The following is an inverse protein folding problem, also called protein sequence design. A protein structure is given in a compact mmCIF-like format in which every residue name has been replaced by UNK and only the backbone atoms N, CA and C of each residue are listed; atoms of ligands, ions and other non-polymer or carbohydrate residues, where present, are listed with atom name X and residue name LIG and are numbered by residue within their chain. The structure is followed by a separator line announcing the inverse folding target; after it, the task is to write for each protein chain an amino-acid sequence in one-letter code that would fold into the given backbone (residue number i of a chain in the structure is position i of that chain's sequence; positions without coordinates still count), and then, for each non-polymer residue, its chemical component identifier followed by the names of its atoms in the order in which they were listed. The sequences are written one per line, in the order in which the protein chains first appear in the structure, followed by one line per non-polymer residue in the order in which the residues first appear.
data_IF_512344131396
#
_entry.id   IF_512344131396
#
_cell.length_a   1.000
_cell.length_b   1.000
_cell.length_c   1.000
_cell.angle_alpha   90.00
_cell.angle_beta   90.00
_cell.angle_gamma   90.00
#
_symmetry.space_group_name_H-M   'P 1'
#
loop_
_entity.id
_entity.type
_entity.pdbx_description
1 polymer ?
#
# COMPACT_ATOMS: atom_id res chain seq x y z
N UNK A 1 7.66 -2.63 -13.35
CA UNK A 1 9.08 -2.37 -13.28
C UNK A 1 9.09 -4.05 -14.15
N UNK A 2 8.75 -5.46 -13.63
CA UNK A 2 8.90 -6.41 -13.83
C UNK A 2 8.28 -7.12 -15.52
N UNK A 3 7.12 -6.03 -15.39
CA UNK A 3 6.34 -6.37 -16.66
C UNK A 3 7.32 -5.40 -17.73
N UNK A 4 7.59 -4.16 -17.83
CA UNK A 4 8.72 -4.09 -18.88
C UNK A 4 9.78 -4.86 -18.84
N UNK A 5 10.56 -5.05 -18.23
CA UNK A 5 11.55 -6.16 -18.32
C UNK A 5 11.20 -7.37 -18.97
N UNK A 6 9.86 -8.03 -18.22
CA UNK A 6 9.60 -9.26 -19.69
C UNK A 6 9.35 -8.91 -20.97
N UNK A 7 8.22 -7.64 -20.99
CA UNK A 7 7.54 -7.94 -22.43
C UNK A 7 8.21 -6.92 -23.11
N UNK A 8 8.89 -5.81 -22.24
CA UNK A 8 9.47 -4.64 -23.45
C UNK A 8 8.66 -3.42 -23.36
N UNK A 9 7.44 -3.76 -22.71
CA UNK A 9 6.56 -2.52 -23.09
C UNK A 9 7.19 -1.22 -22.21
N UNK A 10 6.51 -0.32 -22.88
CA UNK A 10 6.66 0.89 -21.78
C UNK A 10 5.89 1.15 -20.54
N UNK A 11 6.50 1.83 -19.73
CA UNK A 11 5.91 2.27 -18.13
C UNK A 11 4.79 2.52 -18.46
N UNK A 12 4.19 3.83 -18.86
CA UNK A 12 3.39 4.64 -19.63
C UNK A 12 2.44 3.75 -19.88
N UNK A 13 2.76 2.69 -20.80
CA UNK A 13 1.72 1.83 -21.44
C UNK A 13 0.83 1.24 -20.24
N UNK A 14 1.72 -0.22 -19.43
CA UNK A 14 1.41 -0.77 -18.32
C UNK A 14 0.57 0.54 -17.36
N UNK A 15 0.96 1.59 -17.00
CA UNK A 15 -0.08 2.39 -16.10
C UNK A 15 -1.40 2.48 -16.83
N UNK A 16 -1.51 2.91 -18.18
CA UNK A 16 -2.87 3.26 -18.75
C UNK A 16 -3.38 1.92 -18.96
N UNK A 17 -2.81 0.80 -19.49
CA UNK A 17 -3.58 -0.69 -19.80
C UNK A 17 -4.11 -0.84 -18.31
N UNK A 18 -3.06 -0.65 -17.20
CA UNK A 18 -3.69 -1.59 -15.81
C UNK A 18 -4.38 -1.04 -15.49
N UNK A 19 -4.54 0.75 -15.44
CA UNK A 19 -5.81 1.45 -14.78
C UNK A 19 -7.06 1.50 -15.71
N UNK A 20 -6.88 1.28 -17.04
CA UNK A 20 -8.02 1.18 -17.63
C UNK A 20 -9.17 0.26 -17.21
N UNK A 21 -7.87 -1.27 -16.95
CA UNK A 21 -8.42 -2.53 -16.41
C UNK A 21 -9.33 -2.44 -15.65
N UNK A 22 -8.87 -1.69 -14.43
CA UNK A 22 -8.98 -1.60 -12.80
C UNK A 22 -10.37 -0.24 -12.70
N UNK A 23 -10.16 0.62 -13.85
CA UNK A 23 -11.63 1.31 -14.04
C UNK A 23 -12.82 0.56 -14.71
N UNK A 24 -12.57 -0.26 -15.26
CA UNK A 24 -13.59 -0.84 -15.74
C UNK A 24 -14.46 -2.28 -15.14
N UNK A 25 -13.50 -2.66 -14.18
CA UNK A 25 -13.94 -3.63 -13.97
C UNK A 25 -14.86 -3.08 -12.55
N UNK A 26 -14.08 -1.90 -11.88
CA UNK A 26 -14.86 -1.71 -10.89
C UNK A 26 -16.09 -0.68 -10.72
N UNK A 27 -16.03 0.33 -11.99
CA UNK A 27 -17.39 0.89 -12.22
C UNK A 27 -18.36 0.37 -12.49
N UNK A 28 -18.07 -0.76 -13.12
CA UNK A 28 -19.16 -1.73 -13.15
C UNK A 28 -19.78 -2.69 -12.40
N UNK A 29 -18.91 -3.46 -11.94
CA UNK A 29 -19.18 -3.84 -10.63
C UNK A 29 -19.55 -4.11 -9.03
N UNK A 30 -18.74 -2.67 -9.14
CA UNK A 30 -18.96 -1.36 -7.33
C UNK A 30 -18.18 -2.13 -6.45
N UNK A 31 -18.42 -2.21 -5.41
CA UNK A 31 -17.82 -3.42 -4.30
C UNK A 31 -17.35 -4.82 -3.84
N UNK A 32 -18.83 -4.84 -4.63
CA UNK A 32 -18.91 -6.44 -4.87
C UNK A 32 -18.07 -6.85 -5.73
N UNK A 33 -17.68 -6.70 -6.76
CA UNK A 33 -17.05 -7.18 -7.91
C UNK A 33 -15.55 -6.72 -6.55
N UNK A 34 -14.87 -5.80 -6.58
CA UNK A 34 -13.89 -5.54 -6.05
C UNK A 34 -13.71 -6.03 -4.72
N UNK A 35 -14.61 -6.97 -3.82
CA UNK A 35 -14.10 -7.35 -2.98
C UNK A 35 -13.61 -9.34 -3.16
N UNK A 36 -14.31 -9.53 -4.00
CA UNK A 36 -13.77 -10.86 -4.60
C UNK A 36 -12.78 -10.58 -5.65
N UNK A 37 -12.51 -9.53 -6.29
CA UNK A 37 -11.30 -10.01 -6.93
C UNK A 37 -9.82 -9.94 -5.80
N UNK A 38 -10.46 -8.43 -4.77
CA UNK A 38 -9.25 -8.69 -3.79
C UNK A 38 -8.75 -10.14 -3.32
N UNK A 39 -9.98 -10.37 -3.18
CA UNK A 39 -9.62 -11.66 -2.39
C UNK A 39 -8.79 -13.32 -3.40
N UNK A 40 -9.26 -13.12 -4.48
CA UNK A 40 -8.43 -13.66 -5.73
C UNK A 40 -6.93 -13.54 -5.60
N UNK A 41 -6.73 -12.03 -5.73
CA UNK A 41 -5.25 -11.60 -5.94
C UNK A 41 -4.86 -11.60 -4.66
N UNK A 42 -5.32 -11.35 -3.58
CA UNK A 42 -4.89 -11.97 -2.57
C UNK A 42 -4.34 -12.95 -2.37
N UNK A 43 -5.14 -14.01 -2.74
CA UNK A 43 -4.61 -15.62 -2.95
C UNK A 43 -3.34 -15.63 -3.43
N UNK A 44 -3.28 -15.15 -4.79
CA UNK A 44 -2.29 -15.17 -5.98
C UNK A 44 -1.02 -14.58 -5.24
N UNK A 45 -1.13 -13.53 -4.60
CA UNK A 45 -0.49 -13.02 -3.90
C UNK A 45 0.60 -13.55 -3.04
N UNK A 46 -0.41 -14.16 -2.09
CA UNK A 46 0.75 -14.87 -0.97
C UNK A 46 1.08 -15.86 -1.01
N UNK A 47 0.08 -16.42 -2.40
CA UNK A 47 0.80 -18.00 -3.13
C UNK A 47 2.35 -17.80 -3.90
N UNK A 48 2.20 -16.88 -4.80
CA UNK A 48 3.57 -16.47 -5.78
C UNK A 48 4.47 -16.16 -4.46
N UNK A 49 4.26 -15.36 -3.18
CA UNK A 49 5.34 -14.86 -2.54
C UNK A 49 6.04 -16.37 -2.15
N UNK A 50 4.77 -17.29 -1.52
CA UNK A 50 5.69 -18.22 -0.95
C UNK A 50 6.35 -19.09 -1.57
N UNK A 51 5.76 -19.29 -2.95
CA UNK A 51 6.77 -20.02 -3.94
C UNK A 51 8.02 -19.39 -4.47
N UNK A 52 7.75 -18.00 -4.86
CA UNK A 52 9.11 -17.40 -4.59
C UNK A 52 10.40 -17.67 -2.95
N UNK A 53 9.78 -17.82 -2.18
CA UNK A 53 10.07 -17.99 -1.16
C UNK A 53 11.19 -19.46 -1.08
N UNK A 54 10.22 -20.44 -1.15
CA UNK A 54 10.89 -21.98 -1.08
C UNK A 54 11.67 -21.85 -2.11
N UNK A 55 11.45 -21.48 -3.95
CA UNK A 55 12.44 -21.22 -4.54
C UNK A 55 14.11 -20.63 -4.07
N UNK A 56 14.43 -19.63 -3.68
CA UNK A 56 15.32 -19.18 -2.95
C UNK A 56 15.50 -19.68 -2.03
N UNK A 57 14.86 -20.83 -1.25
CA UNK A 57 15.66 -21.75 -0.41
C UNK A 57 16.11 -22.70 -0.79
N UNK A 58 15.61 -23.19 -2.21
CA UNK A 58 16.27 -24.42 -2.68
C UNK A 58 17.25 -23.68 -3.32
N UNK A 59 17.58 -22.96 -4.32
CA UNK A 59 18.68 -22.29 -5.16
C UNK A 59 19.91 -21.96 -3.95
N UNK A 60 20.07 -21.53 -2.82
CA UNK A 60 20.68 -21.18 -1.31
C UNK A 60 21.27 -22.18 -0.93
N UNK A 61 23.47 -22.39 -1.09
CA UNK A 61 23.84 -23.60 -0.41
C UNK A 61 22.80 -23.29 1.30
N UNK A 62 23.38 -24.69 1.04
CA UNK A 62 22.40 -25.37 2.71
C UNK A 62 20.98 -24.45 3.54
N UNK A 63 20.25 -24.19 2.23
CA UNK A 63 18.96 -23.91 2.26
C UNK A 63 18.52 -23.36 2.89
N UNK A 64 17.09 -23.15 3.92
CA UNK A 64 17.05 -22.80 4.94
C UNK A 64 18.04 -22.54 6.22
N UNK A 65 18.46 -23.16 6.38
CA UNK A 65 19.81 -23.17 7.39
C UNK A 65 20.56 -22.22 6.91
N UNK A 66 21.11 -22.55 5.88
CA UNK A 66 22.36 -21.19 4.90
C UNK A 66 21.88 -19.38 5.30
N UNK A 67 20.76 -19.95 4.56
CA UNK A 67 20.25 -18.70 4.99
C UNK A 67 20.35 -18.00 6.37
N UNK A 68 19.74 -18.90 7.20
CA UNK A 68 19.50 -18.26 8.72
C UNK A 68 20.96 -18.30 9.91
N UNK A 69 21.56 -18.62 9.24
CA UNK A 69 23.35 -18.51 9.24
C UNK A 69 24.05 -17.60 8.67
N UNK A 70 23.86 -16.94 7.35
CA UNK A 70 24.27 -15.68 6.62
C UNK A 70 23.31 -14.76 6.99
N UNK A 71 22.16 -14.96 7.18
CA UNK A 71 21.47 -13.45 7.78
C UNK A 71 21.63 -13.23 9.02
N UNK A 72 21.77 -14.44 10.04
CA UNK A 72 22.18 -13.91 11.84
C UNK A 72 23.60 -13.36 11.56
N UNK A 73 24.32 -13.77 11.26
CA UNK A 73 26.15 -13.79 10.85
C UNK A 73 26.08 -11.71 10.73
N UNK A 74 25.26 -11.45 10.04
CA UNK A 74 25.26 -10.11 9.43
C UNK A 74 23.94 -9.22 10.09
N UNK A 75 23.39 -9.83 10.71
CA UNK A 75 22.20 -8.70 11.78
C UNK A 75 21.19 -8.87 10.91
N UNK A 76 20.55 -9.34 10.38
CA UNK A 76 19.67 -8.97 8.82
C UNK A 76 18.33 -9.32 10.00
N UNK A 77 18.34 -9.91 10.67
CA UNK A 77 17.42 -10.84 11.52
C UNK A 77 16.65 -9.89 12.92
N UNK A 78 17.51 -8.53 12.95
CA UNK A 78 17.62 -7.64 13.95
C UNK A 78 16.86 -7.09 14.05
N UNK A 79 15.91 -6.80 15.17
CA UNK A 79 14.87 -6.04 15.20
C UNK A 79 15.20 -4.49 15.15
N UNK A 80 16.48 -3.82 14.50
CA UNK A 80 16.88 -2.82 14.65
C UNK A 80 17.80 -2.26 15.77
N UNK A 81 17.70 -1.15 16.11
CA UNK A 81 18.51 -0.12 17.63
C UNK A 81 17.29 -0.07 18.29
N UNK A 82 17.19 -0.29 19.59
CA UNK A 82 16.61 -0.33 20.80
C UNK A 82 16.56 0.83 21.43
N UNK A 83 17.23 1.79 21.04
CA UNK A 83 17.65 3.39 21.34
C UNK A 83 16.36 4.59 21.10
N UNK A 84 15.83 4.74 21.79
CA UNK A 84 15.02 6.07 21.79
C UNK A 84 15.51 7.03 20.93
N UNK A 85 15.25 7.06 19.70
CA UNK A 85 16.07 8.01 18.84
C UNK A 85 15.07 8.47 17.83
N UNK A 86 14.82 9.61 17.45
CA UNK A 86 13.99 10.67 17.10
C UNK A 86 14.61 10.21 15.11
N UNK A 87 16.02 10.22 15.10
CA UNK A 87 15.98 11.34 14.33
C UNK A 87 17.05 9.67 13.73
N UNK A 88 16.55 8.70 13.46
CA UNK A 88 17.04 7.45 13.42
C UNK A 88 15.88 6.45 13.40
N UNK A 89 15.99 5.54 12.35
CA UNK A 89 14.45 4.24 12.58
C UNK A 89 15.06 3.63 13.95
N UNK A 90 14.21 3.27 14.80
CA UNK A 90 14.51 2.52 16.12
C UNK A 90 13.40 2.09 16.30
N UNK A 91 13.65 0.75 16.79
CA UNK A 91 12.28 -0.18 17.62
C UNK A 91 11.06 0.29 17.81
N UNK A 92 11.12 1.63 18.72
CA UNK A 92 10.31 2.12 19.35
C UNK A 92 9.63 2.88 18.58
N UNK A 93 10.32 3.93 17.66
CA UNK A 93 9.89 4.42 16.74
C UNK A 93 8.58 3.92 15.41
N UNK A 94 9.38 2.69 15.11
CA UNK A 94 8.68 2.23 14.33
C UNK A 94 7.66 1.33 14.81
N UNK A 95 7.47 0.92 16.00
CA UNK A 95 6.49 0.05 16.57
C UNK A 95 5.44 1.64 17.28
N UNK A 96 5.64 2.69 17.59
CA UNK A 96 4.53 3.93 17.97
C UNK A 96 3.80 4.09 16.21
N UNK A 97 4.94 4.29 15.61
CA UNK A 97 4.48 4.11 14.25
C UNK A 97 3.04 3.33 13.58
N UNK A 98 3.69 2.26 13.52
CA UNK A 98 3.25 1.04 13.27
C UNK A 98 1.75 1.06 13.97
N UNK A 99 1.59 1.65 15.08
CA UNK A 99 0.27 1.50 16.26
C UNK A 99 -0.61 2.64 15.54
N UNK A 100 -0.27 3.73 15.41
CA UNK A 100 -1.37 5.12 15.02
C UNK A 100 -1.41 4.50 13.30
N UNK A 101 -0.76 4.07 12.51
CA UNK A 101 -0.54 4.13 11.26
C UNK A 101 -1.98 2.87 11.42
N UNK A 102 -2.15 1.76 12.04
CA UNK A 102 -2.77 0.93 12.00
C UNK A 102 -4.26 1.48 12.66
N UNK A 103 -3.99 2.06 13.46
CA UNK A 103 -5.46 2.66 14.28
C UNK A 103 -5.85 3.16 13.18
N UNK A 104 -5.23 4.30 12.65
CA UNK A 104 -6.05 4.66 11.92
C UNK A 104 -6.63 3.77 10.49
N UNK A 105 -5.77 3.53 9.49
CA UNK A 105 -6.17 2.94 8.66
C UNK A 105 -7.45 1.67 9.12
N UNK A 106 -7.48 0.77 9.90
CA UNK A 106 -8.30 -0.18 10.78
C UNK A 106 -9.95 0.76 11.47
N UNK A 107 -9.75 2.30 12.00
CA UNK A 107 -10.44 2.76 12.37
C UNK A 107 -11.38 3.77 11.99
N UNK A 108 -10.40 4.61 10.77
CA UNK A 108 -10.77 5.82 9.78
C UNK A 108 -11.09 6.02 8.75
N UNK A 109 -10.17 4.66 8.07
CA UNK A 109 -9.84 4.89 6.39
C UNK A 109 -11.45 4.14 5.79
N UNK A 110 -11.63 4.65 4.77
CA UNK A 110 -12.99 3.97 4.34
C UNK A 110 -12.81 3.02 3.40
N UNK A 111 -11.64 2.05 2.47
CA UNK A 111 -11.36 1.24 2.55
C UNK A 111 -11.71 0.12 2.97
N UNK A 112 -11.68 0.40 4.33
CA UNK A 112 -11.69 -0.75 5.50
C UNK A 112 -12.79 -0.62 5.50
N UNK A 113 -13.65 0.54 6.46
CA UNK A 113 -14.50 0.67 7.04
C UNK A 113 -15.78 0.04 6.22
N UNK A 114 -16.06 0.83 4.42
CA UNK A 114 -17.06 0.01 3.71
C UNK A 114 -17.03 -1.78 3.71
N UNK A 115 -15.97 -1.95 3.86
CA UNK A 115 -16.29 -3.89 3.92
C UNK A 115 -16.67 -4.01 5.50
N UNK A 116 -16.73 -3.23 6.31
CA UNK A 116 -17.22 -3.78 7.74
C UNK A 116 -18.45 -3.35 7.43
N UNK A 117 -19.15 -2.56 7.13
CA UNK A 117 -20.80 -2.06 7.34
C UNK A 117 -20.82 -2.98 5.24
N UNK A 118 -20.43 -3.32 4.91
CA UNK A 118 -20.80 -4.30 4.34
C UNK A 118 -21.12 -5.62 4.44
N UNK A 119 -20.46 -6.23 5.99
CA UNK A 119 -20.65 -7.41 6.60
C UNK A 119 -22.17 -7.76 6.55
N UNK A 120 -22.61 -8.77 6.79
CA UNK A 120 -23.84 -9.31 6.69
C UNK A 120 -24.15 -9.33 8.60
N UNK A 121 -23.33 -9.08 9.05
CA UNK A 121 -23.82 -9.78 10.76
C UNK A 121 -22.40 -8.57 11.41
N UNK A 122 -22.85 -8.22 12.74
CA UNK A 122 -21.59 -7.33 13.18
C UNK A 122 -20.46 -8.71 13.92
N UNK A 123 -21.06 -9.63 14.10
CA UNK A 123 -19.85 -10.81 14.30
C UNK A 123 -19.34 -11.45 13.07
N UNK A 124 -19.50 -10.79 11.70
CA UNK A 124 -18.73 -11.27 10.66
C UNK A 124 -17.96 -10.29 10.23
N UNK A 125 -18.07 -9.08 10.67
CA UNK A 125 -17.56 -7.61 10.91
C UNK A 125 -16.19 -7.54 12.05
N UNK A 126 -16.27 -8.54 13.04
CA UNK A 126 -15.38 -8.40 13.97
C UNK A 126 -14.44 -10.11 13.42
N UNK A 127 -15.23 -10.74 12.94
CA UNK A 127 -14.22 -11.53 12.74
C UNK A 127 -13.07 -11.31 11.39
N UNK A 128 -13.60 -10.68 10.37
CA UNK A 128 -12.87 -10.00 9.02
C UNK A 128 -11.92 -8.96 9.61
N UNK A 129 -12.03 -7.77 10.68
CA UNK A 129 -11.23 -7.07 11.31
C UNK A 129 -9.82 -8.16 11.71
N UNK A 130 -10.19 -9.22 12.77
CA UNK A 130 -9.35 -9.79 13.11
C UNK A 130 -8.43 -10.67 12.51
N UNK A 131 -9.17 -11.31 10.86
CA UNK A 131 -8.35 -12.29 10.49
C UNK A 131 -7.47 -11.53 9.57
N UNK A 132 -8.07 -10.27 9.16
CA UNK A 132 -7.12 -9.00 8.48
C UNK A 132 -6.00 -8.95 9.08
N UNK A 133 -5.65 -8.31 10.65
CA UNK A 133 -5.28 -7.77 11.50
C UNK A 133 -4.04 -9.29 11.60
N UNK A 134 -4.61 -10.59 11.97
CA UNK A 134 -3.99 -11.47 12.39
C UNK A 134 -3.15 -12.16 11.24
N UNK A 135 -3.55 -12.13 10.11
CA UNK A 135 -3.16 -12.35 8.63
C UNK A 135 -1.66 -10.89 7.65
N UNK A 136 -1.55 -10.06 8.40
CA UNK A 136 -0.81 -9.12 8.24
C UNK A 136 0.48 -9.29 8.78
N UNK A 137 0.57 -10.30 10.03
CA UNK A 137 1.90 -10.57 10.50
C UNK A 137 2.29 -11.47 10.04
N UNK A 138 1.99 -12.52 9.39
CA UNK A 138 2.81 -13.80 8.71
C UNK A 138 3.35 -13.12 7.41
N UNK A 139 2.44 -12.34 6.71
CA UNK A 139 2.66 -12.08 5.20
C UNK A 139 3.54 -10.97 5.26
N UNK A 140 3.45 -9.84 6.18
CA UNK A 140 4.44 -8.44 6.31
C UNK A 140 6.39 -9.73 6.38
N UNK A 141 5.84 -10.79 7.33
CA UNK A 141 7.02 -11.21 8.07
C UNK A 141 7.47 -12.23 6.62
N UNK A 142 6.79 -12.51 5.34
CA UNK A 142 7.17 -13.56 4.57
C UNK A 142 7.60 -12.40 3.75
N UNK A 143 7.30 -11.39 3.44
CA UNK A 143 8.34 -10.29 2.39
C UNK A 143 9.29 -9.93 2.98
N UNK A 144 9.48 -9.86 4.30
CA UNK A 144 10.71 -8.97 4.61
C UNK A 144 12.21 -10.40 4.81
N UNK A 145 11.00 -11.62 4.66
CA UNK A 145 12.40 -13.15 4.76
C UNK A 145 12.49 -12.91 3.08
N UNK A 146 11.88 -12.84 2.12
CA UNK A 146 11.78 -12.36 1.04
C UNK A 146 13.38 -11.86 0.69
N UNK A 147 12.90 -10.37 0.83
CA UNK A 147 14.14 -9.42 1.20
C UNK A 147 15.34 -9.85 1.35
N UNK A 148 15.31 -10.45 2.84
CA UNK A 148 16.42 -10.70 3.42
C UNK A 148 17.11 -12.24 2.53
N UNK A 149 16.40 -13.03 2.29
CA UNK A 149 16.98 -14.24 1.20
C UNK A 149 17.53 -13.68 -0.19
N UNK A 150 16.76 -12.36 -0.83
CA UNK A 150 17.39 -12.02 -1.86
C UNK A 150 18.96 -11.34 -1.75
N UNK A 151 19.23 -10.59 -0.47
CA UNK A 151 20.47 -10.25 -0.17
C UNK A 151 21.23 -11.58 0.33
N UNK A 152 20.70 -12.24 1.08
CA UNK A 152 21.75 -13.47 0.43
C UNK A 152 22.00 -13.97 -0.61
N UNK A 153 21.45 -14.23 -1.09
CA UNK A 153 21.15 -15.16 -2.41
C UNK A 153 22.54 -13.78 -3.87
N UNK A 154 22.19 -13.05 -3.23
CA UNK A 154 23.64 -12.05 -4.44
C UNK A 154 24.75 -12.12 -3.38
N UNK A 155 24.38 -12.52 -2.09
CA UNK A 155 26.14 -12.38 -1.66
C UNK A 155 26.82 -13.97 -1.83
N UNK A 156 25.44 -14.94 -2.28
CA UNK A 156 26.39 -15.96 -2.34
C UNK A 156 26.84 -15.75 -4.27
N UNK A 157 26.48 -14.92 -4.93
CA UNK A 157 26.05 -15.13 -5.89
C UNK A 157 26.06 -13.62 -7.08
N UNK A 158 27.28 -13.02 -6.13
CA UNK A 158 27.64 -11.76 -6.88
C UNK A 158 27.63 -11.42 -8.50
N UNK A 159 27.74 -12.35 -9.19
CA UNK A 159 27.88 -12.08 -10.31
C UNK A 159 26.82 -12.20 -11.46
N UNK A 160 25.54 -12.58 -10.70
CA UNK A 160 24.12 -12.40 -11.08
C UNK A 160 23.59 -11.09 -10.74
N UNK A 161 24.14 -10.25 -10.28
CA UNK A 161 23.65 -8.99 -9.76
C UNK A 161 24.45 -8.22 -10.81
N UNK A 162 23.88 -6.93 -11.51
CA UNK A 162 24.69 -6.40 -12.13
C UNK A 162 25.01 -4.89 -11.57
N UNK A 163 26.36 -4.55 -11.66
CA UNK A 163 26.71 -3.35 -10.79
C UNK A 163 26.01 -2.33 -10.99
N UNK A 164 25.42 -1.39 -9.82
CA UNK A 164 25.07 -0.14 -9.46
C UNK A 164 23.45 -0.51 -9.98
N UNK A 165 23.10 -1.27 -9.37
CA UNK A 165 21.49 -1.98 -9.73
C UNK A 165 20.81 -1.01 -8.64
N UNK A 166 19.75 -0.13 -8.53
CA UNK A 166 18.78 0.50 -7.78
C UNK A 166 18.09 -0.67 -6.87
N UNK A 167 18.04 -0.64 -5.87
CA UNK A 167 17.50 -1.44 -5.07
C UNK A 167 16.14 -1.78 -5.41
N UNK A 168 14.86 -1.00 -5.70
CA UNK A 168 14.20 -1.22 -5.95
C UNK A 168 13.99 -2.25 -7.51
N UNK A 169 15.19 -2.44 -8.19
CA UNK A 169 15.33 -3.20 -9.35
C UNK A 169 15.40 -4.35 -8.56
N UNK A 170 16.15 -4.52 -8.09
CA UNK A 170 16.88 -6.04 -7.62
C UNK A 170 15.96 -7.05 -7.43
N UNK A 171 14.61 -7.45 -6.78
CA UNK A 171 13.62 -8.16 -6.54
C UNK A 171 13.22 -8.43 -8.24
N UNK A 172 12.30 -7.66 -8.96
CA UNK A 172 12.14 -7.68 -10.04
C UNK A 172 13.17 -8.43 -11.18
N UNK A 173 14.70 -7.98 -11.09
CA UNK A 173 15.55 -8.75 -11.97
C UNK A 173 15.93 -9.93 -11.94
N UNK A 174 15.52 -10.58 -9.97
CA UNK A 174 15.64 -11.40 -9.71
C UNK A 174 14.74 -12.78 -10.40
N UNK A 175 13.15 -11.88 -10.80
CA UNK A 175 11.98 -12.36 -10.87
C UNK A 175 12.20 -13.38 -12.45
N UNK A 176 12.80 -12.15 -12.93
CA UNK A 176 12.64 -12.43 -15.06
C UNK A 176 13.84 -13.38 -14.78
N UNK A 177 14.99 -13.15 -13.84
CA UNK A 177 16.42 -14.20 -14.79
C UNK A 177 17.08 -15.00 -14.30
N UNK A 178 16.38 -15.41 -13.01
CA UNK A 178 16.55 -16.59 -11.80
C UNK A 178 15.13 -18.05 -11.97
N UNK A 179 14.15 -17.35 -12.30
CA UNK A 179 12.96 -18.09 -12.09
C UNK A 179 12.76 -18.90 -13.32
N UNK A 180 12.11 -19.94 -13.50
CA UNK A 180 11.32 -20.78 -14.07
C UNK A 180 10.47 -19.98 -14.75
N UNK A 181 10.15 -20.09 -16.33
CA UNK A 181 9.08 -19.34 -16.82
C UNK A 181 7.80 -19.60 -16.74
N UNK A 182 7.39 -20.20 -15.70
CA UNK A 182 6.24 -20.39 -15.19
C UNK A 182 5.94 -20.10 -14.20
N UNK A 183 7.04 -19.82 -12.99
CA UNK A 183 7.08 -18.83 -11.94
C UNK A 183 7.25 -17.49 -12.09
N UNK A 184 7.89 -17.42 -12.76
CA UNK A 184 8.31 -15.85 -13.40
C UNK A 184 6.80 -15.11 -13.46
N UNK A 185 5.69 -15.93 -14.68
CA UNK A 185 4.34 -15.46 -15.35
C UNK A 185 3.88 -15.76 -13.75
N UNK A 186 3.66 -16.30 -13.00
CA UNK A 186 2.52 -16.61 -11.74
C UNK A 186 3.25 -14.91 -10.98
N UNK A 187 4.59 -14.70 -10.90
CA UNK A 187 4.74 -13.74 -9.71
C UNK A 187 4.49 -12.55 -10.37
N UNK A 188 4.38 -12.16 -11.62
CA UNK A 188 4.61 -11.30 -12.48
C UNK A 188 3.05 -10.74 -12.35
N UNK A 189 2.03 -12.04 -12.62
CA UNK A 189 0.60 -12.00 -12.21
C UNK A 189 -0.15 -11.57 -10.58
N UNK A 190 0.74 -11.81 -10.21
CA UNK A 190 0.80 -11.72 -8.06
C UNK A 190 1.11 -9.95 -7.85
N UNK A 191 2.44 -9.45 -8.77
CA UNK A 191 2.65 -8.42 -8.66
C UNK A 191 1.46 -7.45 -9.11
N UNK A 192 1.23 -7.92 -10.12
CA UNK A 192 0.00 -6.74 -10.93
C UNK A 192 -1.55 -6.84 -10.04
N UNK A 193 -1.73 -8.48 -9.76
CA UNK A 193 -2.71 -8.42 -8.98
C UNK A 193 -3.03 -7.75 -7.32
N UNK A 194 -1.71 -7.64 -6.59
CA UNK A 194 -1.20 -6.88 -5.69
C UNK A 194 -1.74 -4.78 -6.11
N UNK A 195 -1.36 -4.81 -6.92
CA UNK A 195 -1.06 -3.15 -7.47
C UNK A 195 -2.76 -3.08 -8.32
N UNK A 196 -3.62 -3.71 -8.72
CA UNK A 196 -5.30 -3.92 -8.99
C UNK A 196 -5.67 -3.61 -7.92
N UNK A 197 -5.53 -4.42 -6.86
CA UNK A 197 -6.35 -4.59 -5.90
C UNK A 197 -6.05 -3.26 -5.05
N UNK A 198 -5.21 -2.47 -4.81
CA UNK A 198 -4.51 -1.65 -4.53
C UNK A 198 -5.51 -0.23 -4.47
N UNK A 199 -5.28 -0.31 -6.09
CA UNK A 199 -6.47 1.02 -7.21
C UNK A 199 -7.49 0.60 -7.34
N UNK A 200 -8.28 -0.72 -7.20
CA UNK A 200 -9.73 -0.89 -7.22
C UNK A 200 -10.16 0.01 -5.84
N UNK A 201 -9.54 -1.05 -4.82
CA UNK A 201 -10.16 -0.28 -3.42
C UNK A 201 -10.07 0.86 -3.55
N UNK A 202 -9.10 1.94 -3.98
CA UNK A 202 -8.86 3.22 -3.92
C UNK A 202 -9.90 3.91 -4.86
N UNK A 203 -10.25 3.52 -5.80
CA UNK A 203 -11.46 3.93 -6.69
C UNK A 203 -12.17 3.79 -6.21
N UNK A 204 -13.17 2.55 -5.82
CA UNK A 204 -14.21 2.53 -5.26
C UNK A 204 -14.36 3.44 -3.92
N UNK A 205 -13.65 2.85 -2.86
CA UNK A 205 -13.85 3.88 -1.44
C UNK A 205 -13.54 5.41 -1.89
N UNK A 206 -12.97 5.85 -2.63
CA UNK A 206 -13.06 7.81 -3.41
C UNK A 206 -14.85 7.77 -4.13
N UNK A 207 -14.53 6.93 -4.85
CA UNK A 207 -16.23 7.36 -5.02
C UNK A 207 -17.42 7.00 -3.97
N UNK A 208 -17.23 6.20 -3.29
CA UNK A 208 -18.49 6.13 -1.77
C UNK A 208 -17.77 7.52 -1.44
N UNK A 209 -17.11 7.87 -1.09
CA UNK A 209 -16.90 9.34 0.24
C UNK A 209 -17.70 10.51 -0.50
N UNK A 210 -17.86 10.37 -2.12
CA UNK A 210 -17.87 11.47 -3.13
C UNK A 210 -19.39 11.45 -2.71
N UNK A 211 -20.11 10.13 -3.08
CA UNK A 211 -21.38 9.82 -3.20
C UNK A 211 -21.99 10.68 -1.63
N UNK A 212 -21.20 9.75 -0.62
CA UNK A 212 -22.39 9.51 0.77
C UNK A 212 -21.70 11.62 1.20
N UNK A 213 -20.87 11.99 1.21
CA UNK A 213 -20.21 13.12 2.14
C UNK A 213 -20.61 14.55 1.15
N UNK A 214 -21.00 14.31 0.02
CA UNK A 214 -20.89 15.25 -1.36
C UNK A 214 -22.38 15.39 -1.60
N UNK A 215 -22.44 13.99 -2.39
CA UNK A 215 -23.74 14.17 -3.37
C UNK A 215 -25.07 14.37 -2.75
N UNK A 216 -24.89 13.23 -1.73
CA UNK A 216 -25.88 13.28 -0.57
C UNK A 216 -26.53 14.70 -0.14
N UNK A 217 -25.08 15.28 0.55
CA UNK A 217 -25.31 16.06 1.65
C UNK A 217 -25.75 17.45 0.88
N UNK A 218 -25.29 17.35 -0.53
CA UNK A 218 -25.38 18.75 -1.45
C UNK A 218 -26.89 18.23 -1.65
N UNK A 219 -26.95 17.17 -2.46
CA UNK A 219 -28.69 17.51 -3.07
C UNK A 219 -29.70 18.05 -1.98
N UNK A 220 -30.12 18.65 -3.17
CA UNK A 220 -32.00 18.86 -2.30
C UNK A 220 -32.98 17.86 -2.47
N UNK A 221 -32.74 16.86 -3.00
CA UNK A 221 -33.76 16.01 -3.35
C UNK A 221 -33.42 14.39 -2.79
N UNK A 222 -34.25 13.55 -2.64
CA UNK A 222 -33.73 12.24 -2.87
C UNK A 222 -33.73 11.30 -3.60
N UNK A 223 -31.81 10.57 -3.68
CA UNK A 223 -31.73 10.24 -4.73
C UNK A 223 -32.59 8.92 -5.28
N UNK A 224 -32.54 9.30 -6.14
CA UNK A 224 -32.76 7.40 -6.68
C UNK A 224 -31.62 6.89 -6.54
N UNK A 225 -32.12 5.17 -6.49
CA UNK A 225 -30.68 3.88 -6.49
C UNK A 225 -30.12 4.15 -7.81
N UNK A 226 -30.80 4.30 -9.07
CA UNK A 226 -30.29 4.38 -10.59
C UNK A 226 -28.91 5.42 -10.74
N UNK A 227 -30.19 6.84 -9.74
CA UNK A 227 -28.83 7.80 -10.14
C UNK A 227 -27.83 7.97 -8.71
N UNK A 228 -27.83 7.18 -7.92
CA UNK A 228 -26.71 6.82 -6.73
C UNK A 228 -25.60 5.80 -7.33
N UNK A 229 -26.29 4.80 -8.21
CA UNK A 229 -25.25 3.96 -9.07
C UNK A 229 -24.51 4.69 -10.14
N UNK A 230 -25.40 5.66 -10.94
CA UNK A 230 -24.71 6.06 -12.09
C UNK A 230 -23.71 7.25 -11.18
N UNK A 231 -24.22 8.29 -10.54
CA UNK A 231 -23.04 8.51 -9.88
C UNK A 231 -21.74 8.07 -9.42
N UNK A 232 -22.12 6.74 -8.64
CA UNK A 232 -20.74 6.02 -7.89
C UNK A 232 -19.93 5.66 -9.60
N UNK A 233 -20.47 5.12 -10.42
CA UNK A 233 -20.01 5.21 -11.91
C UNK A 233 -19.11 5.76 -12.26
N UNK A 234 -19.59 6.86 -12.52
CA UNK A 234 -19.56 8.41 -13.00
C UNK A 234 -18.07 8.91 -12.00
N UNK A 235 -17.92 8.78 -10.61
CA UNK A 235 -17.03 9.31 -10.00
C UNK A 235 -15.82 8.07 -10.00
N UNK A 236 -15.97 6.96 -9.79
CA UNK A 236 -15.32 5.54 -10.39
C UNK A 236 -14.19 6.13 -11.64
N UNK A 237 -14.91 6.54 -12.60
CA UNK A 237 -14.15 6.58 -14.01
C UNK A 237 -13.50 7.85 -13.74
N UNK A 238 -14.11 9.13 -13.15
CA UNK A 238 -13.30 10.24 -12.47
C UNK A 238 -11.92 10.15 -12.17
N UNK A 239 -12.00 9.20 -10.84
CA UNK A 239 -11.26 9.01 -10.03
C UNK A 239 -9.79 8.23 -10.44
N UNK A 240 -10.05 6.69 -11.41
CA UNK A 240 -9.55 6.19 -12.37
C UNK A 240 -8.44 7.13 -12.84
N UNK A 241 -9.21 8.22 -13.87
CA UNK A 241 -8.42 8.87 -14.54
C UNK A 241 -7.73 9.74 -14.13
N UNK A 242 -8.25 10.43 -12.70
CA UNK A 242 -6.94 11.15 -12.10
C UNK A 242 -5.86 10.37 -11.67
N UNK A 243 -6.20 9.24 -11.02
CA UNK A 243 -4.91 8.14 -10.54
C UNK A 243 -4.20 8.08 -11.84
N UNK A 244 -4.40 7.67 -13.23
CA UNK A 244 -3.41 7.16 -13.92
C UNK A 244 -2.95 8.48 -14.89
N UNK A 245 -3.20 9.70 -14.71
CA UNK A 245 -2.77 10.82 -14.71
C UNK A 245 -1.38 11.44 -13.36
N UNK A 246 -1.86 11.42 -12.37
CA UNK A 246 -1.30 11.59 -11.22
C UNK A 246 -0.15 9.98 -11.95
N UNK A 247 -0.27 8.70 -11.83
CA UNK A 247 0.72 7.87 -11.87
C UNK A 247 1.46 8.07 -13.34
N UNK A 248 1.62 8.76 -14.29
CA UNK A 248 2.15 9.01 -15.62
C UNK A 248 3.06 10.41 -14.99
N UNK A 249 2.39 11.58 -14.11
CA UNK A 249 3.32 12.46 -13.53
C UNK A 249 4.40 11.95 -12.62
N UNK A 250 3.74 11.17 -11.79
CA UNK A 250 5.11 10.48 -11.14
C UNK A 250 5.79 9.54 -12.14
N UNK A 251 6.29 9.10 -13.45
CA UNK A 251 7.04 7.99 -14.08
C UNK A 251 8.11 8.61 -14.09
N UNK A 252 9.48 7.85 -13.56
CA UNK A 252 10.82 8.62 -13.75
C UNK A 252 11.75 9.03 -12.58
N UNK A 253 10.53 9.33 -11.33
CA UNK A 253 10.74 9.59 -9.99
C UNK A 253 11.85 8.36 -9.32
N UNK A 254 12.71 8.81 -8.78
CA UNK A 254 14.01 8.02 -8.36
C UNK A 254 13.23 6.53 -7.27
N UNK A 255 12.80 7.40 -6.32
CA UNK A 255 11.97 6.09 -5.34
C UNK A 255 10.51 6.20 -5.87
N UNK A 256 9.70 5.30 -5.66
CA UNK A 256 8.56 5.32 -5.82
C UNK A 256 7.89 5.13 -4.52
N UNK A 257 8.60 4.20 -3.40
CA UNK A 257 7.65 4.35 -2.40
C UNK A 257 8.38 5.11 -1.20
N UNK A 258 9.41 5.97 -1.36
CA UNK A 258 9.82 7.46 -0.88
C UNK A 258 8.78 8.55 -1.09
N UNK A 259 8.36 8.63 -2.62
CA UNK A 259 7.76 9.58 -2.73
C UNK A 259 6.24 9.05 -2.48
N UNK A 260 5.62 7.76 -2.18
CA UNK A 260 4.32 7.73 -1.49
C UNK A 260 4.18 7.83 -0.19
N UNK A 261 5.64 7.50 0.21
CA UNK A 261 5.47 7.58 1.96
C UNK A 261 5.51 9.26 2.31
N UNK A 262 5.91 10.05 1.59
CA UNK A 262 5.70 11.58 1.63
C UNK A 262 4.76 12.21 1.65
N UNK A 263 3.87 11.39 0.27
CA UNK A 263 2.73 12.27 0.04
C UNK A 263 1.62 11.66 1.26
N UNK A 264 1.64 10.20 1.57
CA UNK A 264 0.78 9.54 2.77
C UNK A 264 1.10 10.27 3.22
N UNK A 265 2.10 10.76 4.04
CA UNK A 265 2.61 11.52 5.71
C UNK A 265 1.48 12.51 5.64
N UNK A 266 1.91 13.53 4.27
CA UNK A 266 0.98 14.86 3.93
C UNK A 266 -0.56 15.21 4.39
N UNK A 267 -0.71 14.07 3.38
CA UNK A 267 -2.58 13.40 3.33
C UNK A 267 -3.33 12.99 4.35
N UNK A 268 -2.43 12.11 5.13
CA UNK A 268 -3.09 11.14 6.29
C UNK A 268 -2.88 11.45 7.65
N UNK A 269 -1.85 12.48 8.13
CA UNK A 269 -1.35 12.64 8.95
C UNK A 269 -2.66 13.65 9.87
N UNK A 270 -3.73 14.34 9.28
CA UNK A 270 -4.77 14.89 10.17
C UNK A 270 -5.73 14.10 10.41
N UNK A 271 -5.98 13.37 9.51
CA UNK A 271 -7.46 12.34 9.39
C UNK A 271 -7.41 11.50 10.59
N UNK A 272 -6.29 10.74 11.57
CA UNK A 272 -6.86 9.99 12.64
C UNK A 272 -7.09 11.05 13.97
N UNK A 273 -6.21 12.38 13.74
CA UNK A 273 -6.40 13.03 14.78
C UNK A 273 -7.87 13.41 14.76
N UNK A 274 -8.64 14.14 13.38
CA UNK A 274 -9.89 14.50 13.39
C UNK A 274 -10.95 13.60 13.89
N UNK A 275 -10.02 12.10 13.73
CA UNK A 275 -11.43 10.99 13.96
C UNK A 275 -11.40 11.03 15.41
N UNK A 276 -10.19 11.01 16.07
CA UNK A 276 -10.26 10.82 17.53
C UNK A 276 -10.58 11.97 18.50
N UNK A 277 -10.62 13.25 17.94
CA UNK A 277 -11.54 14.42 18.07
C UNK A 277 -12.75 14.35 18.33
N UNK A 278 -13.05 13.71 16.98
CA UNK A 278 -14.89 13.37 17.50
C UNK A 278 -15.16 12.20 17.75
N UNK A 279 -14.59 11.12 18.19
CA UNK A 279 -14.43 9.72 19.39
C UNK A 279 -14.17 10.65 20.49
N UNK A 280 -13.86 11.37 20.90
CA UNK A 280 -13.20 11.47 22.11
C UNK A 280 -14.06 12.68 22.80
N UNK A 281 -14.51 13.90 22.04
CA UNK A 281 -14.84 15.17 22.46
C UNK A 281 -16.45 15.34 21.91
N UNK A 282 -17.25 14.78 22.38
CA UNK A 282 -18.63 14.86 21.92
C UNK A 282 -19.36 16.33 21.46
N UNK A 283 -18.86 17.69 21.90
CA UNK A 283 -19.49 18.63 21.65
C UNK A 283 -18.33 19.76 21.20
N UNK A 284 -17.71 19.05 20.01
CA UNK A 284 -16.46 19.89 19.52
C UNK A 284 -17.41 20.72 18.63
N UNK A 285 -17.21 21.98 18.31
CA UNK A 285 -17.72 23.25 17.13
C UNK A 285 -16.94 22.79 15.73
N UNK A 286 -17.88 22.59 14.73
CA UNK A 286 -17.43 22.69 13.42
C UNK A 286 -15.97 23.47 13.59
N UNK A 287 -15.97 24.73 13.41
CA UNK A 287 -14.75 25.52 13.53
C UNK A 287 -13.66 25.21 14.11
N UNK A 288 -13.79 24.67 15.24
CA UNK A 288 -12.69 24.21 16.33
C UNK A 288 -11.80 23.19 15.98
N UNK A 289 -12.77 22.28 15.56
CA UNK A 289 -12.25 21.00 14.22
C UNK A 289 -11.61 21.61 13.19
N UNK A 290 -11.93 22.45 11.97
CA UNK A 290 -11.48 22.85 11.07
C UNK A 290 -9.80 23.52 11.66
N UNK A 291 -10.12 24.50 12.40
CA UNK A 291 -8.62 25.15 12.94
C UNK A 291 -7.94 23.84 13.58
N UNK A 292 -8.04 23.00 14.34
CA UNK A 292 -7.32 21.85 14.96
C UNK A 292 -6.45 21.00 13.56
N UNK A 293 -7.60 20.87 12.43
CA UNK A 293 -6.59 19.98 11.14
C UNK A 293 -6.08 21.11 10.46
N UNK A 294 -6.40 22.41 10.05
CA UNK A 294 -5.48 23.21 9.27
C UNK A 294 -4.11 23.02 10.15
N UNK A 295 -4.45 23.70 11.73
CA UNK A 295 -3.18 23.65 12.52
C UNK A 295 -2.27 22.37 11.89
N UNK A 296 -2.85 20.99 12.29
CA UNK A 296 -1.87 19.64 11.88
C UNK A 296 -1.13 19.78 10.39
N UNK A 297 -2.23 20.06 9.43
CA UNK A 297 -1.47 20.41 8.10
C UNK A 297 -0.50 20.87 7.84
N UNK A 298 -0.36 21.91 8.44
CA UNK A 298 0.01 23.55 7.99
C UNK A 298 1.82 22.51 9.07
N UNK A 299 1.45 22.26 10.19
CA UNK A 299 2.63 21.42 11.21
C UNK A 299 3.15 20.35 10.03
N UNK A 300 2.22 19.61 9.22
CA UNK A 300 2.92 18.13 8.63
C UNK A 300 3.52 19.18 7.37
N UNK A 301 3.05 20.09 6.69
CA UNK A 301 3.80 20.65 5.62
C UNK A 301 4.85 21.32 5.57
N UNK A 302 4.94 21.92 6.84
CA UNK A 302 5.96 22.60 7.56
C UNK A 302 7.52 21.65 7.55
N UNK A 303 6.53 20.43 8.11
CA UNK A 303 8.12 19.72 8.62
C UNK A 303 8.43 18.83 7.05
N UNK A 304 7.38 18.31 6.38
CA UNK A 304 7.97 17.87 4.97
C UNK A 304 8.68 19.00 3.88
N UNK A 305 8.28 20.00 3.83
CA UNK A 305 8.97 20.90 2.92
C UNK A 305 10.26 22.00 3.83
N UNK A 306 10.19 21.47 5.10
CA UNK A 306 11.69 22.28 5.94
C UNK A 306 12.48 21.76 4.77
N UNK A 307 13.19 20.50 4.10
CA UNK A 307 14.50 20.21 4.35
C UNK A 307 14.90 20.78 2.80
N UNK A 308 13.87 21.38 1.82
CA UNK A 308 13.83 22.54 0.65
C UNK A 308 14.22 23.63 0.73
N UNK A 309 13.70 24.33 2.11
CA UNK A 309 14.05 25.50 2.52
C UNK A 309 15.10 25.78 2.91
N UNK A 310 16.39 24.54 3.25
CA UNK A 310 17.18 24.21 3.97
C UNK A 310 17.40 24.61 5.83
N UNK A 311 16.58 24.52 5.85
CA UNK A 311 15.85 24.06 7.89
C UNK A 311 16.52 22.77 7.68
N UNK A 312 16.89 22.20 7.50
CA UNK A 312 17.74 20.50 8.06
C UNK A 312 18.15 20.67 9.20
N UNK A 313 18.08 19.66 9.78
CA UNK A 313 18.92 19.52 10.72
C UNK A 313 18.44 18.91 12.22
N UNK A 314 17.32 19.58 12.67
CA UNK A 314 16.37 19.31 14.34
C UNK A 314 15.47 18.54 14.17
N UNK A 315 14.61 18.22 12.88
CA UNK A 315 13.72 17.96 12.71
C UNK A 315 13.48 16.37 11.77
N UNK A 316 15.06 15.93 11.75
CA UNK A 316 14.49 14.34 10.67
C UNK A 316 15.89 13.99 11.61
#
# INVERSE_FOLDING_TARGET
LPMHSLTGWSVPLIIIFTGILVMVYSALGGIEAVVWTDAIQGIVLIGGALLCFIMLMIDLPDGFGGFLKVASANNKLSLGEMGLSLSKPSFWLILFYGFFINLQNFGADQSYIQRYIGAKTNKDAKKSVWLGSLLYLPVSMLFFMIGTALWVYYQEFPALLPTDMAADKVFPHFIVNQLPAGLTGLLIAAIFSAGMSSLSTSVNSSATVLLSDYYRKFSKEKLSENSSINFLRLSSLVVGILGILVALAFNGVASALDTWWALASIFSGGILGLFLLGLLLKTIKPKTAMIAVGVGLLFILWTSLSPFFGFSSLLH
#
